data_IF_968125116114
#
_entry.id   IF_968125116114
#
_cell.length_a   1.000
_cell.length_b   1.000
_cell.length_c   1.000
_cell.angle_alpha   90.00
_cell.angle_beta   90.00
_cell.angle_gamma   90.00
#
_symmetry.space_group_name_H-M   'P 1'
#
loop_
_entity.id
_entity.type
_entity.pdbx_description
1 polymer ?
#
# COMPACT_ATOMS: atom_id res chain seq x y z
N UNK A 1 -44.81 -7.71 -14.81
CA UNK A 1 -44.16 -7.52 -14.93
C UNK A 1 -43.25 -7.32 -13.56
N UNK A 2 -42.81 -7.81 -12.49
CA UNK A 2 -42.63 -7.54 -11.99
C UNK A 2 -40.46 -7.09 -11.94
N UNK A 3 -41.13 -5.85 -11.03
CA UNK A 3 -39.21 -5.41 -10.52
C UNK A 3 -38.23 -6.12 -10.51
N UNK A 4 -37.57 -5.81 -11.85
CA UNK A 4 -36.17 -5.98 -11.65
C UNK A 4 -35.81 -5.10 -10.47
N UNK A 5 -35.00 -5.48 -9.21
CA UNK A 5 -34.02 -5.43 -8.62
C UNK A 5 -33.20 -4.57 -9.06
N UNK A 6 -33.48 -3.47 -8.80
CA UNK A 6 -32.29 -2.17 -9.10
C UNK A 6 -31.15 -2.54 -7.52
N UNK A 7 -30.43 -3.22 -8.08
CA UNK A 7 -29.14 -3.96 -6.97
C UNK A 7 -28.45 -2.28 -6.81
N UNK A 8 -28.91 -1.40 -6.33
CA UNK A 8 -27.82 -0.19 -5.48
C UNK A 8 -26.44 -0.60 -6.02
N UNK A 9 -25.56 -0.63 -6.83
CA UNK A 9 -24.37 -0.54 -7.15
C UNK A 9 -23.39 -0.64 -5.38
N UNK A 10 -23.17 -1.51 -4.73
CA UNK A 10 -22.71 -1.68 -3.86
C UNK A 10 -21.59 -0.49 -3.93
N UNK A 11 -21.14 0.21 -2.72
CA UNK A 11 -20.25 1.16 -2.75
C UNK A 11 -19.01 0.20 -2.72
N UNK A 12 -18.16 0.83 -3.61
CA UNK A 12 -16.81 0.57 -4.00
C UNK A 12 -16.05 0.32 -2.72
N UNK A 13 -16.02 1.21 -1.49
CA UNK A 13 -15.44 1.47 -0.16
C UNK A 13 -16.52 0.19 1.13
N UNK A 14 -17.17 -0.39 0.78
CA UNK A 14 -17.81 -1.26 2.21
C UNK A 14 -17.09 -2.58 1.51
N UNK A 15 -16.50 -3.02 2.44
CA UNK A 15 -15.90 -4.31 2.65
C UNK A 15 -16.71 -5.60 3.22
N UNK A 16 -17.56 -5.87 1.49
CA UNK A 16 -18.32 -7.36 1.56
C UNK A 16 -17.71 -8.58 1.69
N UNK A 17 -16.89 -9.02 2.37
CA UNK A 17 -15.89 -10.28 2.66
C UNK A 17 -16.48 -10.99 3.72
N UNK A 18 -16.00 -12.50 3.52
CA UNK A 18 -15.91 -13.77 4.22
C UNK A 18 -14.35 -13.11 4.91
N UNK A 19 -14.87 -13.66 6.26
CA UNK A 19 -14.03 -13.80 7.92
C UNK A 19 -13.31 -15.03 8.14
N UNK A 20 -12.59 -15.60 8.01
CA UNK A 20 -12.24 -17.14 8.65
C UNK A 20 -10.97 -16.79 9.11
N UNK A 21 -11.41 -17.91 10.10
CA UNK A 21 -10.09 -18.03 11.75
C UNK A 21 -10.14 -16.97 12.72
N UNK A 22 -11.09 -15.72 12.84
CA UNK A 22 -11.29 -15.01 13.51
C UNK A 22 -12.11 -14.69 14.77
N UNK A 23 -12.05 -14.28 16.03
CA UNK A 23 -13.11 -14.34 16.73
C UNK A 23 -14.17 -13.21 16.35
N UNK A 24 -15.32 -13.11 16.85
CA UNK A 24 -15.69 -11.71 16.61
C UNK A 24 -15.99 -10.69 16.82
N UNK A 25 -14.84 -10.45 17.77
CA UNK A 25 -14.04 -8.81 18.03
C UNK A 25 -13.01 -8.75 17.15
N UNK A 26 -12.22 -9.61 17.25
CA UNK A 26 -11.20 -9.57 16.05
C UNK A 26 -11.70 -9.07 14.44
N UNK A 27 -13.24 -9.95 14.11
CA UNK A 27 -13.58 -9.67 13.08
C UNK A 27 -13.74 -7.85 12.87
N UNK A 28 -14.36 -7.96 14.03
CA UNK A 28 -15.20 -6.08 13.82
C UNK A 28 -14.06 -5.42 13.79
N UNK A 29 -13.37 -5.46 14.68
CA UNK A 29 -11.66 -4.73 14.52
C UNK A 29 -11.05 -4.71 12.98
N UNK A 30 -11.05 -5.75 12.36
CA UNK A 30 -10.36 -6.09 11.11
C UNK A 30 -10.75 -5.17 10.09
N UNK A 31 -12.46 -5.85 10.03
CA UNK A 31 -13.13 -5.25 9.20
C UNK A 31 -12.95 -3.45 9.55
N UNK A 32 -13.19 -3.02 10.71
CA UNK A 32 -13.13 -1.46 10.62
C UNK A 32 -11.77 -0.43 10.15
N UNK A 33 -10.69 -1.68 10.60
CA UNK A 33 -9.36 -1.14 9.92
C UNK A 33 -9.27 -1.00 8.80
N UNK A 34 -9.67 -1.97 7.56
CA UNK A 34 -9.83 -2.01 6.44
C UNK A 34 -10.62 -1.33 6.03
N UNK A 35 -11.76 -0.82 6.76
CA UNK A 35 -12.74 0.00 5.93
C UNK A 35 -11.90 1.66 6.52
N UNK A 36 -11.50 1.63 8.05
CA UNK A 36 -10.78 3.13 7.72
C UNK A 36 -9.50 3.67 7.14
N UNK A 37 -9.01 2.83 6.11
CA UNK A 37 -7.97 2.96 5.28
C UNK A 37 -8.91 4.21 3.82
N UNK A 38 -9.56 3.60 3.78
CA UNK A 38 -10.47 4.28 3.00
C UNK A 38 -10.25 4.01 1.35
N UNK A 39 -9.52 3.39 0.96
CA UNK A 39 -9.20 2.11 0.13
C UNK A 39 -10.55 1.79 -0.63
N UNK A 40 -10.59 1.37 -1.97
CA UNK A 40 -11.60 0.41 -2.22
C UNK A 40 -11.35 -0.69 -1.88
N UNK A 41 -12.76 -1.21 -1.46
CA UNK A 41 -12.55 -2.92 -0.67
C UNK A 41 -13.03 -3.85 -1.85
N UNK A 42 -13.98 -3.86 -2.59
CA UNK A 42 -14.44 -4.58 -3.28
C UNK A 42 -14.02 -6.05 -4.58
N UNK A 43 -12.75 -6.00 -4.10
CA UNK A 43 -11.47 -7.19 -4.40
C UNK A 43 -11.80 -8.01 -3.35
N UNK A 44 -12.00 -7.62 -2.43
CA UNK A 44 -11.66 -8.70 -0.83
C UNK A 44 -12.57 -9.13 -1.06
N UNK A 45 -12.48 -10.15 -1.48
CA UNK A 45 -13.73 -11.17 -1.12
C UNK A 45 -14.02 -12.53 0.06
N UNK A 46 -12.48 -12.55 0.54
CA UNK A 46 -12.07 -13.44 1.72
C UNK A 46 -11.09 -12.42 2.60
N UNK A 47 -11.09 -12.42 4.04
CA UNK A 47 -10.18 -12.19 4.86
C UNK A 47 -10.05 -13.26 5.62
N UNK A 48 -9.17 -14.25 5.37
CA UNK A 48 -8.39 -15.32 6.65
C UNK A 48 -7.04 -14.43 7.69
N UNK A 49 -7.06 -15.43 8.65
CA UNK A 49 -6.88 -15.37 10.22
C UNK A 49 -5.77 -16.47 10.26
N UNK A 50 -5.01 -16.94 9.86
CA UNK A 50 -4.53 -17.97 10.18
C UNK A 50 -2.87 -18.36 10.76
N UNK A 51 -2.52 -19.30 11.33
CA UNK A 51 -1.11 -19.76 11.58
C UNK A 51 -0.51 -19.81 10.31
N UNK A 52 1.13 -19.16 10.61
CA UNK A 52 1.89 -19.82 9.08
C UNK A 52 2.18 -20.71 8.90
N UNK A 53 2.48 -21.55 7.55
CA UNK A 53 2.84 -22.77 7.17
C UNK A 53 4.13 -22.62 7.10
N UNK A 54 4.95 -23.77 7.09
CA UNK A 54 6.57 -24.35 6.34
C UNK A 54 6.52 -23.43 5.41
N UNK A 55 7.65 -22.41 5.47
CA UNK A 55 7.69 -21.60 4.37
C UNK A 55 7.46 -19.94 4.13
N UNK A 56 6.10 -19.89 5.52
CA UNK A 56 5.68 -18.45 5.38
C UNK A 56 5.80 -18.01 6.83
N UNK A 57 6.68 -19.01 7.76
CA UNK A 57 7.02 -17.93 8.87
C UNK A 57 7.44 -16.71 9.06
N UNK A 58 8.12 -16.04 7.78
CA UNK A 58 8.78 -14.75 7.77
C UNK A 58 8.10 -14.03 7.60
N UNK A 59 6.57 -14.48 6.87
CA UNK A 59 6.13 -13.30 6.00
C UNK A 59 4.53 -12.83 7.04
N UNK A 60 4.12 -11.97 6.37
CA UNK A 60 2.78 -11.67 7.88
C UNK A 60 1.52 -11.09 7.67
N UNK A 61 1.71 -11.07 5.92
CA UNK A 61 0.45 -11.83 5.43
C UNK A 61 0.25 -11.68 3.95
N UNK A 62 -0.67 -11.91 3.58
CA UNK A 62 -0.41 -11.91 1.96
C UNK A 62 -2.05 -11.69 0.67
N UNK A 63 -1.41 -10.90 -0.23
CA UNK A 63 -2.64 -10.93 -0.97
C UNK A 63 -2.88 -11.81 -1.94
N UNK A 64 -4.07 -12.87 -2.29
CA UNK A 64 -4.10 -13.59 -3.10
C UNK A 64 -5.23 -13.08 -4.51
N UNK A 65 -4.28 -12.56 -6.01
CA UNK A 65 -5.20 -11.67 -6.56
C UNK A 65 -6.74 -12.25 -6.98
N UNK A 66 -6.11 -14.03 -7.59
CA UNK A 66 -7.00 -14.85 -8.39
C UNK A 66 -8.25 -14.96 -7.65
N UNK A 67 -8.41 -15.29 -6.17
CA UNK A 67 -9.83 -15.24 -5.14
C UNK A 67 -9.90 -14.63 -4.16
N UNK A 68 -9.50 -13.01 -4.35
CA UNK A 68 -9.31 -11.85 -3.58
C UNK A 68 -9.31 -12.37 -1.77
N UNK A 69 -8.34 -12.92 -1.82
CA UNK A 69 -8.13 -13.08 -0.51
C UNK A 69 -6.89 -12.58 0.11
N UNK A 70 -7.17 -11.91 1.27
CA UNK A 70 -6.05 -11.08 1.97
C UNK A 70 -6.07 -12.10 3.16
N UNK A 71 -5.01 -12.62 3.56
CA UNK A 71 -4.48 -13.38 4.49
C UNK A 71 -3.76 -12.67 5.65
N UNK A 72 -3.84 -12.69 6.87
CA UNK A 72 -3.18 -12.48 8.19
C UNK A 72 -2.79 -13.30 8.34
N UNK A 73 -1.03 -13.69 8.89
CA UNK A 73 -0.75 -14.70 9.78
C UNK A 73 -0.56 -14.16 11.23
N UNK A 74 -1.04 -15.08 12.05
CA UNK A 74 -1.01 -15.03 13.79
C UNK A 74 0.30 -14.65 14.06
N UNK A 75 1.38 -14.75 13.62
CA UNK A 75 3.11 -14.43 13.88
C UNK A 75 2.41 -12.53 13.92
N UNK A 76 1.95 -11.92 13.38
CA UNK A 76 1.38 -10.84 13.74
C UNK A 76 1.23 -9.98 14.57
N UNK A 77 0.27 -11.46 15.71
CA UNK A 77 0.41 -10.77 17.06
C UNK A 77 1.50 -10.33 17.70
N UNK A 78 2.89 -10.50 17.24
CA UNK A 78 4.00 -10.39 18.02
C UNK A 78 4.45 -8.75 17.75
N UNK A 79 3.78 -8.33 17.28
CA UNK A 79 4.04 -6.65 16.86
C UNK A 79 3.40 -5.64 17.29
N UNK A 80 3.64 -4.64 17.53
CA UNK A 80 3.06 -3.58 17.96
C UNK A 80 2.07 -2.92 17.01
N UNK A 81 1.12 -2.60 17.47
CA UNK A 81 -0.25 -1.72 16.73
C UNK A 81 0.26 -0.96 15.36
N UNK A 82 1.32 -0.26 15.44
CA UNK A 82 1.96 0.39 14.11
C UNK A 82 1.94 -0.35 13.09
N UNK A 83 3.02 -1.51 13.01
CA UNK A 83 3.65 -2.57 12.53
C UNK A 83 1.67 -3.56 12.06
N UNK A 84 1.33 -3.90 12.37
CA UNK A 84 -0.12 -4.26 12.09
C UNK A 84 -1.05 -3.96 11.02
N UNK A 85 -0.88 -2.14 11.46
CA UNK A 85 -1.37 -0.98 10.71
C UNK A 85 -0.39 -1.11 9.22
N UNK A 86 0.80 -1.34 9.34
CA UNK A 86 1.77 -1.23 8.27
C UNK A 86 1.08 -2.73 6.88
N UNK A 87 1.16 -4.02 7.78
CA UNK A 87 0.96 -4.88 7.65
C UNK A 87 -0.38 -4.57 6.58
N UNK A 88 -1.34 -4.09 7.26
CA UNK A 88 -3.12 -3.63 6.98
C UNK A 88 -3.11 -3.21 5.70
N UNK A 89 -2.35 -1.98 5.40
CA UNK A 89 -1.97 -1.20 4.52
C UNK A 89 -1.40 -1.85 3.16
N UNK A 90 -0.36 -2.33 3.61
CA UNK A 90 1.00 -3.11 2.78
C UNK A 90 -0.17 -4.06 1.81
N UNK A 91 -1.15 -5.11 2.56
CA UNK A 91 -1.86 -6.12 1.69
C UNK A 91 -2.81 -5.60 1.05
N UNK A 92 -3.87 -4.32 1.59
CA UNK A 92 -4.60 -4.47 1.15
C UNK A 92 -4.45 -3.59 -0.15
N UNK A 93 -3.29 -2.57 -0.16
CA UNK A 93 -2.56 -1.94 -1.42
C UNK A 93 -2.34 -2.77 -2.41
N UNK A 94 -2.31 -4.09 -2.49
CA UNK A 94 -1.95 -5.15 -3.58
C UNK A 94 -3.41 -5.47 -4.23
N UNK A 95 -4.60 -5.07 -3.32
CA UNK A 95 -5.83 -5.46 -3.89
C UNK A 95 -6.13 -4.32 -4.70
N UNK A 96 -5.88 -3.04 -4.84
CA UNK A 96 -6.36 -2.23 -5.76
C UNK A 96 -4.58 -1.58 -6.40
N UNK A 97 -4.14 -2.67 -6.84
CA UNK A 97 -2.96 -2.25 -7.26
C UNK A 97 -3.00 -1.49 -8.57
N UNK A 98 -2.61 -0.42 -9.24
CA UNK A 98 -2.71 -0.40 -10.73
C UNK A 98 -2.31 -0.78 -11.24
N UNK A 99 -1.10 -1.48 -11.54
CA UNK A 99 -0.40 -2.58 -12.32
C UNK A 99 -1.37 -3.72 -12.45
N UNK A 100 -2.54 -3.75 -12.11
CA UNK A 100 -3.74 -4.96 -12.74
C UNK A 100 -4.73 -4.26 -13.18
N UNK A 101 -5.07 -4.37 -14.64
CA UNK A 101 -5.80 -3.82 -15.45
C UNK A 101 -7.40 -4.31 -14.99
N UNK A 102 -8.00 -4.92 -14.35
CA UNK A 102 -8.76 -5.02 -13.35
C UNK A 102 -9.28 -3.51 -12.54
N UNK A 103 -8.35 -3.16 -12.47
CA UNK A 103 -8.36 -1.87 -11.06
C UNK A 103 -8.92 -0.82 -12.11
N UNK A 104 -9.07 -0.47 -13.33
CA UNK A 104 -9.17 0.45 -14.31
C UNK A 104 -10.10 1.62 -13.62
N UNK A 105 -11.26 1.02 -13.12
CA UNK A 105 -12.17 1.33 -12.61
C UNK A 105 -12.28 2.24 -10.85
N UNK A 106 -11.40 1.56 -10.65
CA UNK A 106 -11.01 2.34 -8.95
C UNK A 106 -10.28 3.64 -9.55
N UNK A 107 -9.59 3.52 -10.56
CA UNK A 107 -9.24 4.94 -10.96
C UNK A 107 -9.59 6.08 -11.12
N UNK A 108 -10.64 6.09 -12.33
CA UNK A 108 -11.86 6.32 -12.71
C UNK A 108 -11.61 6.26 -14.33
N UNK A 109 -10.78 5.09 -14.55
CA UNK A 109 -10.82 4.94 -16.05
C UNK A 109 -9.26 4.29 -16.49
N UNK A 110 -8.78 3.64 -17.78
CA UNK A 110 -7.79 3.49 -17.94
C UNK A 110 -6.37 4.36 -18.01
N UNK A 111 -6.76 5.66 -18.14
CA UNK A 111 -5.87 6.16 -18.39
C UNK A 111 -5.34 6.61 -17.17
N UNK A 112 -6.21 7.07 -15.64
CA UNK A 112 -5.70 7.49 -14.66
C UNK A 112 -4.94 6.34 -14.29
N UNK A 113 -5.40 4.90 -14.66
CA UNK A 113 -4.70 3.71 -13.99
C UNK A 113 -3.18 3.71 -13.98
N UNK A 114 -3.24 3.82 -15.98
CA UNK A 114 -1.86 3.52 -16.70
C UNK A 114 -0.84 4.50 -16.17
N UNK A 115 -1.74 5.79 -15.73
CA UNK A 115 -0.65 6.82 -14.73
C UNK A 115 0.22 6.25 -14.01
N UNK A 116 -0.78 6.09 -12.74
CA UNK A 116 -0.65 5.58 -11.78
C UNK A 116 0.43 4.53 -11.95
N UNK A 117 0.72 3.19 -12.43
CA UNK A 117 1.11 2.48 -13.47
C UNK A 117 2.53 2.79 -13.38
N UNK A 118 2.92 3.51 -14.46
CA UNK A 118 4.06 4.36 -15.14
C UNK A 118 4.68 5.12 -14.12
N UNK A 119 4.22 5.59 -13.03
CA UNK A 119 4.72 6.33 -11.53
C UNK A 119 5.65 5.36 -11.05
N UNK A 120 4.71 4.42 -10.69
CA UNK A 120 4.80 2.94 -9.95
C UNK A 120 6.28 2.26 -10.78
N UNK A 121 6.06 2.34 -11.87
CA UNK A 121 7.46 1.50 -12.67
C UNK A 121 8.61 2.37 -12.37
N UNK A 122 8.45 3.83 -12.56
CA UNK A 122 9.02 4.78 -12.42
C UNK A 122 9.97 4.78 -10.84
N UNK A 123 9.76 4.58 -9.98
CA UNK A 123 9.71 4.87 -8.64
C UNK A 123 10.92 3.64 -8.61
N UNK A 124 10.10 2.56 -8.76
CA UNK A 124 10.88 1.09 -8.82
C UNK A 124 12.28 1.49 -9.57
N UNK A 125 11.97 1.74 -10.70
CA UNK A 125 13.31 2.40 -11.83
C UNK A 125 14.20 2.88 -11.03
N UNK A 126 13.75 4.41 -10.27
CA UNK A 126 14.70 4.79 -9.73
C UNK A 126 15.14 4.50 -8.45
N UNK A 127 14.56 3.80 -7.81
CA UNK A 127 15.53 3.00 -6.36
C UNK A 127 16.42 2.25 -6.61
N UNK A 128 16.54 1.53 -7.91
CA UNK A 128 17.73 0.76 -8.86
C UNK A 128 18.57 1.38 -9.00
N UNK A 129 18.39 2.56 -9.59
CA UNK A 129 19.08 3.15 -10.39
C UNK A 129 19.95 3.91 -9.48
N UNK A 130 19.39 4.64 -8.34
CA UNK A 130 20.30 5.70 -7.27
C UNK A 130 20.23 4.32 -6.12
N UNK A 131 20.57 3.01 -5.94
CA UNK A 131 20.17 2.11 -5.08
C UNK A 131 20.06 2.80 -3.49
N UNK A 132 18.83 3.42 -3.35
CA UNK A 132 18.06 3.70 -2.21
C UNK A 132 16.66 3.77 -2.11
N UNK A 133 16.10 2.83 -1.24
CA UNK A 133 15.31 2.16 -1.37
C UNK A 133 14.05 2.43 -0.69
N UNK A 134 12.84 2.34 -0.49
CA UNK A 134 11.51 2.68 -0.01
C UNK A 134 11.92 1.82 1.67
N UNK A 135 12.83 0.75 2.00
CA UNK A 135 12.40 0.53 2.80
C UNK A 135 13.47 -0.86 2.61
N UNK A 136 14.14 -1.78 3.60
CA UNK A 136 15.05 -2.94 3.89
C UNK A 136 14.32 -3.91 2.93
N UNK A 137 13.12 -3.95 2.85
CA UNK A 137 12.42 -5.02 2.23
C UNK A 137 12.84 -4.60 0.58
N UNK A 138 12.67 -3.70 0.16
CA UNK A 138 12.54 -3.21 -1.12
C UNK A 138 14.02 -3.35 -1.80
N UNK A 139 14.99 -3.49 -0.80
CA UNK A 139 16.34 -3.49 -1.25
C UNK A 139 16.53 -5.32 -1.21
N UNK A 140 15.90 -6.07 -0.03
CA UNK A 140 15.82 -7.21 -0.55
C UNK A 140 15.32 -7.63 -1.49
N UNK A 141 13.87 -7.18 -2.07
CA UNK A 141 13.10 -7.90 -3.42
C UNK A 141 14.02 -7.46 -4.56
N UNK A 142 15.25 -6.05 -4.53
CA UNK A 142 16.11 -5.86 -5.63
C UNK A 142 17.11 -6.72 -5.95
N UNK A 143 17.32 -7.75 -4.61
CA UNK A 143 18.21 -8.74 -4.98
C UNK A 143 17.35 -9.84 -5.84
N UNK A 144 16.71 -9.97 -5.07
CA UNK A 144 15.88 -11.54 -5.91
C UNK A 144 15.66 -11.27 -7.26
N UNK A 145 15.39 -9.75 -7.94
CA UNK A 145 15.36 -9.09 -8.83
C UNK A 145 16.51 -9.67 -9.68
N UNK A 146 17.89 -9.05 -9.53
CA UNK A 146 18.82 -9.36 -9.48
C UNK A 146 19.27 -11.14 -9.79
N UNK A 147 18.50 -11.84 -9.35
CA UNK A 147 18.80 -12.97 -9.21
C UNK A 147 18.20 -13.57 -10.17
N UNK A 148 16.80 -12.75 -10.68
CA UNK A 148 15.79 -13.73 -11.72
C UNK A 148 14.59 -14.56 -10.84
N UNK A 149 14.75 -14.02 -9.74
CA UNK A 149 13.86 -14.36 -8.92
C UNK A 149 12.45 -14.43 -8.30
N UNK A 150 11.88 -13.44 -9.05
CA UNK A 150 11.16 -12.71 -9.35
C UNK A 150 11.02 -11.59 -10.73
N UNK A 151 10.44 -11.26 -11.31
CA UNK A 151 10.14 -10.25 -12.00
C UNK A 151 10.19 -8.56 -12.02
N UNK A 152 10.31 -8.12 -12.99
CA UNK A 152 10.21 -6.25 -12.33
C UNK A 152 8.68 -6.32 -12.15
N UNK A 153 7.61 -6.46 -12.80
CA UNK A 153 6.28 -6.38 -12.38
C UNK A 153 6.05 -6.89 -11.00
N UNK A 154 6.52 -7.63 -9.93
CA UNK A 154 6.81 -8.02 -9.04
C UNK A 154 7.41 -7.15 -8.02
N UNK A 155 8.49 -6.66 -8.67
CA UNK A 155 8.97 -5.42 -7.80
C UNK A 155 8.77 -3.88 -7.87
N UNK A 156 7.60 -3.90 -9.29
CA UNK A 156 7.09 -2.71 -9.18
C UNK A 156 5.65 -3.10 -8.33
N UNK A 157 4.97 -4.00 -8.12
CA UNK A 157 3.92 -3.95 -7.20
C UNK A 157 4.19 -3.97 -5.95
N UNK A 158 5.51 -4.62 -4.78
CA UNK A 158 5.76 -4.59 -4.00
C UNK A 158 6.27 -3.07 -3.95
N UNK A 159 6.42 -2.19 -4.84
CA UNK A 159 6.92 -0.71 -4.20
C UNK A 159 5.42 0.36 -4.12
N UNK A 160 4.68 -0.11 -5.32
CA UNK A 160 3.15 0.47 -4.64
C UNK A 160 2.80 -0.06 -3.18
N UNK A 161 2.82 -1.16 -3.01
CA UNK A 161 2.37 -1.26 -1.39
C UNK A 161 3.16 -0.90 -0.79
N UNK A 162 4.57 -0.78 -0.26
CA UNK A 162 5.90 0.16 0.18
C UNK A 162 5.71 1.42 0.18
N UNK A 163 4.76 2.09 -1.33
CA UNK A 163 4.78 3.63 -0.50
C UNK A 163 3.13 3.85 -0.17
N UNK A 164 2.84 2.92 -0.31
CA UNK A 164 1.09 3.42 0.52
C UNK A 164 1.55 2.80 1.97
N UNK A 165 1.90 2.29 2.13
CA UNK A 165 1.81 1.69 3.60
C UNK A 165 2.58 2.65 4.90
N UNK A 166 3.65 3.24 3.90
CA UNK A 166 4.54 4.14 4.55
C UNK A 166 4.19 5.50 4.41
N UNK A 167 3.21 5.98 3.46
CA UNK A 167 2.48 6.90 3.62
C UNK A 167 1.05 6.86 4.76
N UNK A 168 0.68 5.60 4.98
CA UNK A 168 -0.33 5.94 6.29
C UNK A 168 0.89 5.62 7.45
N UNK A 169 2.08 4.85 7.43
CA UNK A 169 2.66 4.93 9.05
C UNK A 169 3.53 5.58 8.93
N UNK A 170 4.63 5.94 8.11
CA UNK A 170 5.82 7.16 8.41
C UNK A 170 5.93 7.85 7.25
N UNK A 171 4.90 8.65 6.40
CA UNK A 171 5.34 9.81 5.71
C UNK A 171 6.69 10.65 5.76
N UNK A 172 6.96 10.86 6.70
CA UNK A 172 8.27 11.68 6.87
C UNK A 172 9.74 10.94 5.72
N UNK A 173 9.93 9.36 6.66
CA UNK A 173 10.37 8.54 5.52
C UNK A 173 10.40 8.60 4.49
N UNK A 174 9.37 8.44 3.85
CA UNK A 174 9.33 8.85 1.99
C UNK A 174 9.60 10.31 1.63
N UNK A 175 9.50 11.31 2.48
CA UNK A 175 10.00 12.66 2.10
C UNK A 175 11.83 12.26 1.96
N UNK A 176 12.14 12.20 3.03
CA UNK A 176 13.82 11.28 3.39
C UNK A 176 13.99 10.48 2.09
N UNK A 177 13.80 9.58 1.57
CA UNK A 177 13.90 8.96 0.65
C UNK A 177 13.92 9.70 -0.74
N UNK A 178 12.56 10.34 -0.84
CA UNK A 178 12.77 11.25 -1.86
C UNK A 178 13.87 11.90 -2.05
N UNK A 179 14.24 12.74 -0.96
CA UNK A 179 15.65 14.02 -1.27
C UNK A 179 16.31 13.18 -1.17
N UNK A 180 17.22 11.78 -0.80
CA UNK A 180 17.97 11.45 -1.01
C UNK A 180 18.22 10.80 -2.52
N UNK A 181 17.11 9.92 -3.22
CA UNK A 181 17.07 9.82 -4.78
C UNK A 181 17.12 10.76 -5.69
N UNK A 182 16.90 12.32 -5.50
CA UNK A 182 17.12 13.83 -6.26
C UNK A 182 18.41 13.76 -5.83
N UNK A 183 19.15 13.71 -4.77
CA UNK A 183 20.84 14.24 -4.69
C UNK A 183 21.60 13.29 -5.26
N UNK A 184 20.83 12.11 -5.31
CA UNK A 184 21.59 11.05 -6.02
C UNK A 184 21.64 11.10 -7.28
N UNK A 185 20.01 11.58 -8.19
CA UNK A 185 20.41 11.98 -9.27
C UNK A 185 20.98 12.54 -9.78
N UNK A 186 20.71 13.90 -9.57
CA UNK A 186 22.04 15.16 -9.42
C UNK A 186 23.41 14.74 -9.85
N UNK A 187 24.06 13.84 -8.76
CA UNK A 187 25.10 12.87 -8.96
C UNK A 187 25.36 12.39 -9.96
N UNK A 188 24.58 12.01 -10.62
CA UNK A 188 24.63 10.79 -11.58
C UNK A 188 25.12 11.52 -12.82
N UNK A 189 23.72 12.57 -13.49
CA UNK A 189 23.66 13.15 -14.10
C UNK A 189 24.46 14.37 -14.25
N UNK A 190 25.57 14.79 -13.29
CA UNK A 190 26.85 15.60 -13.27
C UNK A 190 27.73 14.79 -13.91
N UNK A 191 28.15 13.74 -13.37
CA UNK A 191 29.48 12.73 -14.08
C UNK A 191 29.19 12.21 -15.50
N UNK A 192 27.53 12.09 -15.95
CA UNK A 192 27.19 11.31 -17.17
C UNK A 192 26.74 11.97 -18.40
N UNK A 193 27.52 11.71 -19.53
CA UNK A 193 27.22 12.55 -20.67
C UNK A 193 26.30 12.40 -21.81
N UNK A 194 25.48 11.39 -21.24
CA UNK A 194 24.31 11.19 -21.59
C UNK A 194 22.76 11.83 -21.32
N UNK A 195 21.41 11.95 -21.76
CA UNK A 195 20.55 12.37 -21.49
C UNK A 195 20.41 12.44 -20.07
N UNK A 196 19.77 13.45 -19.74
CA UNK A 196 19.79 13.57 -18.00
C UNK A 196 18.04 12.98 -17.46
N UNK A 197 18.45 11.95 -16.33
CA UNK A 197 17.91 11.25 -15.93
C UNK A 197 16.71 12.52 -15.27
N UNK A 198 15.01 12.36 -15.76
CA UNK A 198 14.64 13.13 -14.65
C UNK A 198 14.15 12.55 -13.22
N UNK A 199 14.30 13.15 -12.35
CA UNK A 199 13.86 12.77 -10.88
C UNK A 199 11.70 12.52 -11.08
N UNK A 200 11.43 11.54 -10.13
CA UNK A 200 10.20 11.50 -10.20
C UNK A 200 10.13 11.20 -8.51
N UNK A 201 8.87 12.40 -8.12
CA UNK A 201 8.71 12.63 -6.72
C UNK A 201 7.98 11.26 -6.52
N UNK A 202 8.01 10.43 -5.25
CA UNK A 202 7.53 9.72 -4.24
C UNK A 202 6.34 10.05 -4.24
N UNK A 203 6.15 11.18 -3.48
CA UNK A 203 4.95 11.66 -2.57
C UNK A 203 4.97 13.52 -2.67
N UNK A 204 4.01 13.86 -2.46
CA UNK A 204 3.68 15.53 -2.55
C UNK A 204 4.13 16.10 -1.37
N UNK A 205 5.34 17.18 -2.14
CA UNK A 205 5.75 17.60 -0.66
C UNK A 205 5.30 19.30 -0.90
N UNK A 206 5.24 20.15 0.79
CA UNK A 206 4.68 21.19 0.71
C UNK A 206 4.97 22.55 -0.53
N UNK A 207 6.31 22.17 -1.18
CA UNK A 207 5.93 22.91 -2.55
C UNK A 207 6.02 22.35 -3.77
N UNK A 208 5.57 21.43 -3.44
CA UNK A 208 4.92 20.75 -4.74
C UNK A 208 3.07 20.80 -4.68
N UNK A 209 2.39 20.64 -3.57
CA UNK A 209 1.17 20.93 -3.26
C UNK A 209 0.12 22.26 -3.81
N UNK A 210 1.10 23.26 -4.29
CA UNK A 210 0.61 24.70 -4.89
C UNK A 210 0.39 23.77 -6.88
N UNK A 211 1.05 23.09 -6.94
CA UNK A 211 1.01 22.91 -8.43
C UNK A 211 0.06 21.27 -8.50
N UNK A 212 -0.44 20.57 -7.69
CA UNK A 212 -1.17 19.34 -7.60
C UNK A 212 -0.68 18.10 -6.37
N UNK A 213 -1.26 17.74 -6.76
CA UNK A 213 -0.71 16.07 -6.17
C UNK A 213 -0.20 15.33 -7.19
N UNK A 214 1.29 14.94 -6.62
CA UNK A 214 1.91 13.52 -7.37
C UNK A 214 2.62 12.61 -6.22
N UNK A 215 3.12 11.54 -6.54
CA UNK A 215 2.99 10.47 -6.70
C UNK A 215 2.47 9.78 -5.64
N UNK A 216 2.40 9.15 -4.47
CA UNK A 216 1.29 8.14 -3.61
C UNK A 216 0.08 9.16 -3.57
N UNK A 217 0.35 10.18 -3.01
CA UNK A 217 -0.79 11.26 -3.43
C UNK A 217 -1.55 10.98 -3.79
N UNK A 218 -1.29 11.07 -5.20
CA UNK A 218 -2.51 11.65 -6.56
C UNK A 218 -2.69 9.74 -6.67
N UNK A 219 -2.52 9.01 -6.26
CA UNK A 219 -2.94 7.72 -5.79
C UNK A 219 -3.57 7.49 -5.60
N UNK A 220 -3.67 8.11 -3.62
CA UNK A 220 -4.78 7.86 -2.62
C UNK A 220 -5.72 8.89 -3.42
N UNK A 221 -5.73 9.92 -3.81
CA UNK A 221 -6.63 11.07 -4.30
C UNK A 221 -7.49 10.33 -5.21
N UNK A 222 -6.95 9.28 -6.33
CA UNK A 222 -7.72 8.94 -7.04
C UNK A 222 -8.20 7.39 -6.41
N UNK A 223 -8.24 6.87 -5.47
CA UNK A 223 -8.73 5.41 -4.84
C UNK A 223 -9.53 6.47 -3.64
N UNK A 224 -8.87 7.42 -3.10
CA UNK A 224 -10.34 8.17 -1.69
C UNK A 224 -10.72 9.15 -2.39
N UNK A 225 -11.92 9.26 -2.90
CA UNK A 225 -12.57 10.28 -3.27
C UNK A 225 -12.54 12.03 -2.84
N UNK A 226 -12.51 11.62 -1.46
CA UNK A 226 -12.48 12.73 -0.42
C UNK A 226 -11.29 13.15 -0.33
N UNK A 227 -9.96 13.08 -0.82
CA UNK A 227 -8.89 13.28 -0.74
C UNK A 227 -8.27 13.80 -1.64
N UNK A 228 -8.48 15.55 -1.66
CA UNK A 228 -8.59 16.15 -3.23
C UNK A 228 -6.79 16.78 -3.10
N UNK A 229 -6.60 17.47 -2.08
CA UNK A 229 -5.46 17.65 -1.39
C UNK A 229 -4.16 17.57 -0.78
N UNK A 230 -2.79 17.68 -0.69
CA UNK A 230 -2.37 17.41 0.39
C UNK A 230 -2.67 17.35 1.97
N UNK A 231 -3.09 18.92 2.15
CA UNK A 231 -3.90 18.55 3.56
C UNK A 231 -5.14 17.77 4.04
N UNK A 232 -5.76 16.69 3.29
CA UNK A 232 -7.31 16.11 3.44
C UNK A 232 -6.21 14.72 3.44
N UNK A 233 -5.22 14.72 2.75
CA UNK A 233 -4.99 13.20 2.82
C UNK A 233 -3.81 12.98 4.39
N UNK A 234 -2.82 14.27 4.40
CA UNK A 234 -2.67 14.34 5.98
C UNK A 234 -2.96 14.21 7.17
N UNK A 235 -4.67 14.69 6.65
CA UNK A 235 -5.76 15.32 7.85
C UNK A 235 -6.10 13.24 7.97
N UNK A 236 -6.62 12.88 7.00
CA UNK A 236 -7.14 11.53 6.74
C UNK A 236 -5.77 10.29 7.55
N UNK A 237 -4.73 10.45 7.17
CA UNK A 237 -3.46 9.77 7.31
C UNK A 237 -3.49 9.92 9.18
N UNK A 238 -3.92 11.39 9.78
CA UNK A 238 -3.11 11.07 11.17
C UNK A 238 -4.73 10.86 11.57
N UNK A 239 -5.40 11.03 11.35
CA UNK A 239 -7.01 10.29 11.85
C UNK A 239 -6.90 8.77 11.69
N UNK A 240 -6.29 7.82 10.66
CA UNK A 240 -6.36 6.79 10.60
C UNK A 240 -5.47 6.01 11.81
N UNK A 241 -3.94 6.86 11.77
CA UNK A 241 -2.80 6.55 12.45
C UNK A 241 -3.49 6.47 14.42
N UNK A 242 -4.02 7.92 14.39
CA UNK A 242 -4.70 8.33 15.68
C UNK A 242 -5.83 6.65 16.07
N UNK A 243 -6.92 6.47 15.24
CA UNK A 243 -7.72 5.69 15.71
C UNK A 243 -7.15 4.12 15.48
N UNK A 244 -5.84 3.75 15.10
CA UNK A 244 -5.42 2.73 14.70
C UNK A 244 -4.76 2.65 16.78
N UNK A 245 -4.17 3.46 17.06
CA UNK A 245 -3.62 3.80 18.29
C UNK A 245 -4.27 3.44 19.93
N UNK A 246 -5.28 4.32 19.22
CA UNK A 246 -6.72 4.37 20.41
C UNK A 246 -7.40 3.13 20.41
N UNK A 247 -7.70 2.10 19.32
CA UNK A 247 -8.33 1.07 19.67
C UNK A 247 -7.48 -0.35 19.85
N UNK A 248 -6.29 0.01 20.24
CA UNK A 248 -5.19 -0.76 19.97
C UNK A 248 -5.15 -2.13 18.81
N UNK A 249 -4.49 -3.35 19.11
CA UNK A 249 -4.23 -3.80 17.77
C UNK A 249 -5.16 -4.39 17.27
N UNK A 250 -5.06 -5.13 16.23
CA UNK A 250 -6.32 -5.95 15.54
C UNK A 250 -6.01 -7.30 16.05
N UNK A 251 -4.89 -7.48 15.97
CA UNK A 251 -4.33 -9.38 16.92
C UNK A 251 -3.95 -8.95 17.88
N UNK A 252 -4.48 -9.16 19.68
CA UNK A 252 -4.35 -9.50 20.67
C UNK A 252 -2.66 -9.51 20.91
N UNK A 253 -2.38 -8.39 21.02
CA UNK A 253 -0.07 -8.35 21.38
C UNK A 253 -0.33 -9.64 22.60
N UNK A 254 0.53 -11.26 21.70
CA UNK A 254 0.71 -12.03 22.40
C UNK A 254 2.05 -11.62 22.63
N UNK A 255 2.36 -10.66 23.18
CA UNK A 255 3.68 -10.20 23.98
C UNK A 255 3.48 -11.41 25.36
N UNK A 256 3.59 -12.98 24.86
CA UNK A 256 3.69 -13.61 26.38
C UNK A 256 4.49 -13.25 27.16
N UNK A 257 4.05 -13.22 28.05
CA UNK A 257 4.98 -12.77 29.67
C UNK A 257 6.01 -13.90 29.87
N UNK A 258 7.01 -13.78 29.10
CA UNK A 258 8.42 -14.70 29.12
C UNK A 258 8.95 -13.64 29.75
N UNK A 259 9.27 -13.52 31.01
CA UNK A 259 10.42 -13.72 32.03
C UNK A 259 9.99 -13.46 33.40
#
# INVERSE_FOLDING_TARGET
MPERLRQTPESPYELNAEFIGFTKDQEKRARQYIQDLGMPAQNIKRVVYREARRGEEDILGTWELYNGTLTFYKNLERFPPIAQLKTVAHEQSHSVSSLDPKNEKLYGGRQEQLIAARHIEAVANQSIITRKYLNGYQAHLHRQYERDEIDFTRFAEETQAIMMELRFTNPEHLEKIQKAQFVQIRKINSKHQGPAIMPVAIMTTEAQAQKGLVGVDRTLSKLIPHLQTKADIDSHVAEVRRKFLERGPIFPNRISKAA
#
